data_IF_776012479798
#
_entry.id   IF_776012479798
#
_cell.length_a   1.000
_cell.length_b   1.000
_cell.length_c   1.000
_cell.angle_alpha   90.00
_cell.angle_beta   90.00
_cell.angle_gamma   90.00
#
_symmetry.space_group_name_H-M   'P 1'
#
loop_
_entity.id
_entity.type
_entity.pdbx_description
1 polymer ?
#
# COMPACT_ATOMS: atom_id res chain seq x y z
N UNK A 1 -25.11 0.00 0.49
CA UNK A 1 -23.86 0.25 1.21
C UNK A 1 -23.23 1.20 1.47
N UNK A 2 -22.20 1.47 2.44
CA UNK A 2 -21.75 2.78 3.27
C UNK A 2 -20.64 3.10 2.21
N UNK A 3 -20.34 4.28 2.18
CA UNK A 3 -18.87 4.83 1.50
C UNK A 3 -17.87 5.03 2.20
N UNK A 4 -16.79 4.61 1.82
CA UNK A 4 -15.70 4.51 2.37
C UNK A 4 -14.71 5.67 1.99
N UNK A 5 -14.01 6.36 2.74
CA UNK A 5 -12.96 7.24 2.60
C UNK A 5 -12.35 7.83 1.11
N UNK A 6 -12.25 8.46 0.44
CA UNK A 6 -11.32 8.60 -0.83
C UNK A 6 -10.01 8.14 -0.64
N UNK A 7 -10.00 7.67 -1.60
CA UNK A 7 -8.54 7.80 -1.91
C UNK A 7 -7.10 8.53 -2.43
N UNK A 8 -6.51 8.63 -2.63
CA UNK A 8 -5.77 9.46 -3.21
C UNK A 8 -4.88 9.25 -4.59
N UNK A 9 -4.42 7.90 -4.01
CA UNK A 9 -3.54 7.40 -5.61
C UNK A 9 -4.54 7.12 -7.00
N UNK A 10 -3.99 6.96 -7.92
CA UNK A 10 -4.59 6.94 -9.57
C UNK A 10 -5.16 6.07 -9.80
N UNK A 11 -5.71 6.09 -10.73
CA UNK A 11 -6.77 4.78 -10.65
C UNK A 11 -6.84 4.90 -12.24
N UNK A 12 -6.90 3.48 -13.06
CA UNK A 12 -7.17 3.78 -14.09
C UNK A 12 -8.12 3.73 -14.82
N UNK A 13 -8.44 4.10 -16.04
CA UNK A 13 -9.83 3.83 -16.46
C UNK A 13 -9.54 2.89 -18.04
N UNK A 14 -11.47 2.19 -18.17
CA UNK A 14 -11.57 2.13 -16.95
C UNK A 14 -11.30 1.36 -15.52
N UNK A 15 -12.42 1.90 -14.78
CA UNK A 15 -12.47 1.38 -13.43
C UNK A 15 -12.54 -0.43 -12.85
N UNK A 16 -11.52 -1.30 -13.55
CA UNK A 16 -11.64 -2.79 -13.47
C UNK A 16 -10.90 -3.44 -12.27
N UNK A 17 -10.79 -4.43 -11.58
CA UNK A 17 -9.90 -5.52 -11.02
C UNK A 17 -8.38 -5.24 -12.10
N UNK A 18 -8.75 -6.18 -13.71
CA UNK A 18 -7.50 -6.21 -14.41
C UNK A 18 -6.84 -5.07 -14.87
N UNK A 19 -7.97 -3.79 -14.87
CA UNK A 19 -7.09 -2.33 -15.32
C UNK A 19 -6.02 -2.14 -14.36
N UNK A 20 -6.23 -2.41 -12.48
CA UNK A 20 -5.48 -1.96 -11.75
C UNK A 20 -4.64 -2.27 -11.34
N UNK A 21 -4.97 -3.73 -11.55
CA UNK A 21 -3.93 -4.99 -11.82
C UNK A 21 -2.29 -4.43 -12.41
N UNK A 22 -2.68 -3.99 -13.96
CA UNK A 22 -1.71 -3.78 -14.93
C UNK A 22 -1.41 -2.36 -15.24
N UNK A 23 -1.80 -1.55 -14.01
CA UNK A 23 -1.87 0.01 -14.41
C UNK A 23 -0.51 0.39 -14.07
N UNK A 24 0.41 0.66 -14.94
CA UNK A 24 1.54 0.91 -15.50
C UNK A 24 1.55 2.29 -14.48
N UNK A 25 0.92 3.72 -14.06
CA UNK A 25 1.34 4.76 -13.70
C UNK A 25 1.57 4.16 -11.90
N UNK A 26 1.18 3.15 -10.94
CA UNK A 26 1.54 2.86 -10.32
C UNK A 26 2.95 2.45 -9.72
N UNK A 27 3.37 1.88 -11.32
CA UNK A 27 4.79 1.14 -11.29
C UNK A 27 5.64 2.31 -11.69
N UNK A 28 5.80 3.49 -12.37
CA UNK A 28 5.90 4.71 -12.66
C UNK A 28 6.16 5.53 -11.49
N UNK A 29 5.03 5.54 -10.62
CA UNK A 29 5.24 5.97 -9.09
C UNK A 29 6.56 5.87 -8.33
N UNK A 30 6.01 4.20 -8.16
CA UNK A 30 6.86 3.49 -7.35
C UNK A 30 8.40 3.48 -7.47
N UNK A 31 8.83 3.00 -8.90
CA UNK A 31 10.31 3.17 -9.51
C UNK A 31 10.61 4.73 -9.36
N UNK A 32 10.46 5.54 -9.43
CA UNK A 32 10.59 6.84 -9.80
C UNK A 32 10.81 7.77 -8.22
N UNK A 33 10.04 6.78 -7.31
CA UNK A 33 10.06 7.23 -5.78
C UNK A 33 11.75 7.89 -5.00
N UNK A 34 12.16 9.28 -5.04
CA UNK A 34 13.20 8.86 -4.56
C UNK A 34 13.73 8.06 -2.56
N UNK A 35 14.37 7.68 -2.38
CA UNK A 35 15.37 7.10 -1.54
C UNK A 35 15.30 8.16 -0.13
N UNK A 36 14.62 8.12 0.61
CA UNK A 36 14.95 9.22 1.99
C UNK A 36 16.41 9.60 2.45
N UNK A 37 16.68 10.45 2.58
CA UNK A 37 17.83 10.20 3.38
C UNK A 37 17.50 9.87 4.83
N UNK A 38 19.34 9.17 5.32
CA UNK A 38 19.14 7.83 6.31
C UNK A 38 18.63 6.79 6.02
N UNK A 39 17.68 6.42 5.17
CA UNK A 39 17.10 5.29 4.55
C UNK A 39 17.59 4.49 3.11
N UNK A 40 17.68 3.27 3.36
CA UNK A 40 17.69 2.82 2.31
C UNK A 40 16.51 1.77 1.40
N UNK A 41 16.33 1.46 0.03
CA UNK A 41 15.13 1.14 -0.29
C UNK A 41 15.74 -0.27 -0.50
N UNK A 42 15.37 -1.16 0.13
CA UNK A 42 15.59 -2.51 0.20
C UNK A 42 14.72 -3.30 -0.98
N UNK A 43 13.71 -2.85 -1.26
CA UNK A 43 12.73 -3.41 -2.59
C UNK A 43 12.07 -2.58 -3.01
N UNK A 44 11.65 -2.86 -4.14
CA UNK A 44 11.05 -1.47 -5.10
C UNK A 44 9.88 -1.57 -5.82
N UNK A 45 8.74 -1.65 -6.05
CA UNK A 45 7.58 -1.69 -7.14
C UNK A 45 7.48 -3.41 -6.86
N UNK A 46 6.60 -3.92 -6.09
CA UNK A 46 6.37 -5.53 -5.50
C UNK A 46 4.73 -5.15 -6.03
N UNK A 47 4.09 -6.49 -5.99
CA UNK A 47 2.62 -6.19 -5.78
C UNK A 47 2.14 -7.21 -5.28
N UNK A 48 2.33 -6.40 -3.51
CA UNK A 48 2.69 -7.50 -2.49
C UNK A 48 3.20 -6.56 -1.13
N UNK A 49 2.28 -6.04 -0.55
CA UNK A 49 2.92 -5.52 1.18
C UNK A 49 3.44 -6.81 2.14
N UNK A 50 4.56 -5.81 2.92
CA UNK A 50 4.75 -6.92 3.96
C UNK A 50 3.85 -7.30 4.70
N UNK A 51 3.66 -8.78 5.02
CA UNK A 51 2.26 -9.53 5.62
C UNK A 51 2.98 -9.52 7.61
N UNK A 52 1.93 -9.05 8.20
CA UNK A 52 2.31 -9.28 9.35
C UNK A 52 2.11 -10.35 10.04
N UNK A 53 2.78 -11.12 10.75
CA UNK A 53 3.36 -12.58 11.35
C UNK A 53 3.55 -12.68 12.40
N UNK A 54 3.45 -14.14 13.33
CA UNK A 54 4.17 -13.58 14.40
C UNK A 54 5.37 -13.59 14.98
N UNK A 55 6.11 -13.25 13.85
CA UNK A 55 8.04 -13.15 13.57
C UNK A 55 8.20 -11.66 13.03
N UNK A 56 7.53 -10.73 13.03
CA UNK A 56 7.82 -9.49 12.82
C UNK A 56 6.48 -8.74 13.29
N UNK A 57 7.00 -7.35 13.69
CA UNK A 57 6.85 -6.09 14.29
C UNK A 57 5.68 -5.17 13.96
N UNK A 58 4.21 -5.17 13.20
CA UNK A 58 3.95 -4.54 12.35
C UNK A 58 3.29 -3.41 13.33
N UNK A 59 3.45 -2.24 13.35
CA UNK A 59 3.07 -1.02 14.01
C UNK A 59 2.19 0.18 13.52
N UNK A 60 0.82 -0.46 12.36
CA UNK A 60 -0.28 0.25 11.88
C UNK A 60 0.54 0.76 10.59
N UNK A 61 -0.45 1.55 10.23
CA UNK A 61 0.01 1.83 8.65
C UNK A 61 -1.18 3.66 8.78
N UNK A 62 -0.69 4.36 8.19
CA UNK A 62 -0.79 5.74 7.74
C UNK A 62 -1.71 5.43 6.21
N UNK A 63 -2.64 6.40 5.96
CA UNK A 63 -2.90 7.16 4.32
C UNK A 63 -2.77 8.06 4.30
N UNK A 64 -1.93 8.18 2.87
CA UNK A 64 -0.85 9.27 2.92
C UNK A 64 -1.85 9.95 1.29
N UNK A 65 -1.88 11.25 0.87
CA UNK A 65 -2.41 11.92 0.53
C UNK A 65 -1.78 11.84 -1.26
N UNK A 66 -0.04 11.75 -1.06
CA UNK A 66 0.68 10.64 -2.21
C UNK A 66 1.38 10.17 -1.81
N UNK A 67 2.29 9.31 -3.21
CA UNK A 67 3.05 8.16 -3.16
C UNK A 67 4.82 9.25 -2.64
N UNK A 68 4.79 9.32 -1.20
CA UNK A 68 5.74 10.11 -0.63
C UNK A 68 6.57 9.84 0.22
N UNK A 69 8.20 8.97 -0.30
CA UNK A 69 8.87 8.04 0.82
C UNK A 69 9.00 9.06 2.25
N UNK A 70 9.41 9.96 1.50
CA UNK A 70 9.91 11.24 2.61
C UNK A 70 8.76 11.50 3.50
N UNK A 71 7.26 11.88 3.39
CA UNK A 71 6.54 11.88 4.55
C UNK A 71 6.65 10.25 4.91
N UNK A 72 6.80 9.39 4.44
CA UNK A 72 6.03 7.84 5.11
C UNK A 72 7.77 7.50 6.15
N UNK A 73 8.45 7.80 5.69
CA UNK A 73 9.77 7.78 7.06
C UNK A 73 9.70 8.99 7.76
N UNK A 74 8.84 9.95 7.74
CA UNK A 74 9.09 11.13 8.91
C UNK A 74 8.05 10.32 9.92
N UNK A 75 7.24 9.54 9.55
CA UNK A 75 6.06 8.64 9.95
C UNK A 75 6.87 8.17 11.31
N UNK A 76 7.49 6.99 10.58
CA UNK A 76 8.84 6.24 11.00
C UNK A 76 9.33 6.55 11.98
N UNK A 77 10.47 8.12 11.88
CA UNK A 77 11.37 8.77 12.73
C UNK A 77 10.48 9.36 14.32
N UNK A 78 9.33 9.51 13.61
CA UNK A 78 8.25 10.20 14.90
C UNK A 78 7.99 8.69 15.91
N UNK A 79 7.65 7.58 15.52
CA UNK A 79 7.44 6.38 16.25
C UNK A 79 8.55 5.98 16.67
N UNK A 80 8.40 5.76 18.02
CA UNK A 80 9.48 5.20 18.74
C UNK A 80 9.90 3.55 18.36
N UNK A 81 10.74 2.47 18.32
CA UNK A 81 10.87 1.79 17.97
C UNK A 81 10.88 1.12 16.66
N UNK A 82 10.34 2.14 15.34
CA UNK A 82 9.91 1.92 14.41
C UNK A 82 11.26 1.87 13.52
N UNK A 83 11.78 0.64 12.93
CA UNK A 83 12.89 0.49 12.01
C UNK A 83 12.61 0.67 10.62
N UNK A 84 11.75 0.29 10.15
CA UNK A 84 11.62 -0.34 8.65
C UNK A 84 10.19 0.96 8.45
N UNK A 85 9.73 0.97 6.49
CA UNK A 85 8.08 1.69 6.58
C UNK A 85 8.26 0.37 5.27
N UNK A 86 6.82 0.32 4.67
CA UNK A 86 6.37 -0.19 3.79
C UNK A 86 5.05 0.87 2.86
N UNK A 87 5.56 1.68 1.73
CA UNK A 87 4.85 2.52 0.96
C UNK A 87 3.93 1.98 -0.08
N UNK A 88 3.04 1.82 -0.48
CA UNK A 88 2.43 0.83 -0.92
C UNK A 88 1.04 1.40 -2.04
N UNK A 89 0.43 0.95 -2.91
CA UNK A 89 -1.08 1.37 -3.17
C UNK A 89 -2.09 0.06 -3.24
N UNK A 90 -2.98 0.33 -2.31
CA UNK A 90 -4.11 -1.04 -2.31
C UNK A 90 -5.44 -0.20 -3.18
N UNK A 91 -5.67 -1.27 -3.46
CA UNK A 91 -7.00 -0.97 -4.41
C UNK A 91 -8.12 -1.18 -3.55
N UNK A 92 -8.46 -0.47 -3.19
CA UNK A 92 -9.94 -0.34 -2.05
C UNK A 92 -10.89 -0.20 -2.57
N UNK A 93 -12.28 -0.77 -2.17
CA UNK A 93 -13.63 -0.51 -2.31
C UNK A 93 -14.30 1.15 -2.35
N UNK A 94 -15.27 1.52 -2.89
CA UNK A 94 -15.18 3.08 -2.58
C UNK A 94 -16.38 3.16 -1.91
N UNK A 95 -17.16 1.93 -1.63
CA UNK A 95 -17.72 1.46 -0.68
C UNK A 95 -17.65 -0.26 0.37
N UNK A 96 -18.27 -0.10 1.53
CA UNK A 96 -18.32 -1.22 1.97
C UNK A 96 -19.05 -2.68 1.08
N UNK A 97 -18.19 -3.24 0.85
CA UNK A 97 -18.67 -4.43 -0.21
C UNK A 97 -20.23 -5.20 0.70
N UNK A 98 -21.19 -5.47 0.05
CA UNK A 98 -21.92 -6.32 0.50
C UNK A 98 -23.35 -6.69 -0.38
N UNK A 99 -24.06 -7.42 0.43
CA UNK A 99 -25.63 -8.00 -0.94
C UNK A 99 -25.40 -7.11 -1.64
N UNK A 100 -25.93 -5.70 -1.38
CA UNK A 100 -26.35 -4.91 -2.36
C UNK A 100 -25.34 -4.02 -3.44
N UNK A 101 -24.17 -4.21 -3.31
CA UNK A 101 -22.97 -3.96 -3.64
C UNK A 101 -21.77 -5.04 -3.45
N UNK A 102 -22.00 -5.60 -4.14
CA UNK A 102 -21.04 -6.94 -4.04
C UNK A 102 -19.87 -6.53 -5.29
N UNK A 103 -19.76 -5.67 -5.51
CA UNK A 103 -18.55 -5.66 -6.41
C UNK A 103 -18.57 -3.64 -7.01
N UNK A 104 -18.56 -2.68 -5.66
CA UNK A 104 -18.24 -1.67 -6.11
C UNK A 104 -17.06 -1.28 -6.37
N UNK A 105 -17.18 0.46 -7.27
CA UNK A 105 -16.25 0.94 -7.55
C UNK A 105 -15.33 1.28 -6.88
N UNK A 106 -13.50 0.68 -7.46
CA UNK A 106 -12.69 0.73 -6.68
C UNK A 106 -12.14 2.74 -6.29
N UNK A 107 -11.32 2.59 -5.45
CA UNK A 107 -10.46 3.59 -4.98
C UNK A 107 -9.16 3.20 -4.89
N UNK A 108 -8.15 3.92 -5.13
CA UNK A 108 -6.45 3.80 -4.65
C UNK A 108 -6.25 4.43 -3.24
N UNK A 109 -6.15 3.70 -2.47
CA UNK A 109 -5.63 4.64 -1.13
C UNK A 109 -4.06 4.19 -1.18
N UNK A 110 -2.95 5.14 -0.65
CA UNK A 110 -1.85 5.32 -0.78
C UNK A 110 -1.31 4.73 1.02
N UNK A 111 -0.85 3.52 1.57
CA UNK A 111 -0.94 3.35 2.48
C UNK A 111 0.61 3.32 2.74
N UNK A 112 0.84 3.74 3.91
CA UNK A 112 2.35 3.89 5.06
C UNK A 112 2.58 2.75 5.77
N UNK A 113 3.10 1.78 6.29
CA UNK A 113 2.92 0.76 7.08
C UNK A 113 3.99 0.77 7.64
N UNK A 114 4.08 1.04 8.74
CA UNK A 114 5.44 1.27 10.01
C UNK A 114 5.65 -0.60 10.11
N UNK A 115 6.65 -0.42 10.69
CA UNK A 115 7.34 -1.04 11.48
C UNK A 115 8.36 -1.72 12.16
N UNK A 116 7.83 -2.22 13.22
CA UNK A 116 9.57 -2.50 13.93
C UNK A 116 10.09 -3.20 13.97
N UNK A 117 10.62 -4.23 13.40
CA UNK A 117 11.00 -5.44 12.00
C UNK A 117 11.94 -4.74 11.31
N UNK A 118 12.65 -5.18 10.57
CA UNK A 118 12.93 -5.18 9.14
C UNK A 118 12.43 -5.56 8.59
N UNK A 119 12.20 -4.54 7.29
CA UNK A 119 11.31 -5.02 6.02
C UNK A 119 12.22 -5.72 5.14
N UNK A 120 11.59 -6.53 4.57
CA UNK A 120 11.75 -7.44 3.17
C UNK A 120 11.27 -7.66 2.18
N UNK A 121 11.89 -7.80 0.65
CA UNK A 121 11.23 -8.48 -0.37
C UNK A 121 10.85 -9.77 -0.10
N UNK A 122 10.89 -10.39 0.66
CA UNK A 122 10.84 -12.07 1.13
C UNK A 122 9.50 -11.61 1.74
N UNK A 123 9.09 -10.72 2.31
CA UNK A 123 7.71 -10.73 3.48
C UNK A 123 6.55 -9.81 2.70
N UNK A 124 6.61 -8.95 1.51
CA UNK A 124 6.15 -8.83 0.58
C UNK A 124 4.79 -9.55 -0.27
N UNK A 125 4.39 -10.27 0.66
CA UNK A 125 3.23 -11.42 0.27
C UNK A 125 1.98 -11.20 1.27
N UNK A 126 1.91 -9.96 1.40
CA UNK A 126 0.25 -10.05 1.58
C UNK A 126 -0.21 -9.21 -0.15
N UNK A 127 -0.72 -10.02 -0.82
CA UNK A 127 -1.08 -9.60 -2.15
C UNK A 127 -2.43 -9.23 -2.28
N UNK A 128 -3.16 -8.93 -1.18
CA UNK A 128 -4.77 -8.29 -1.45
C UNK A 128 -5.53 -9.98 -0.57
N UNK A 129 -7.49 -9.57 -0.62
CA UNK A 129 -8.05 -10.28 -0.49
C UNK A 129 -9.37 -9.95 -0.94
N UNK A 130 -10.25 -11.40 -1.06
CA UNK A 130 -11.48 -10.55 -1.65
C UNK A 130 -12.31 -10.37 -0.38
N UNK A 131 -13.50 -9.80 -1.08
CA UNK A 131 -14.19 -9.07 0.28
C UNK A 131 -15.41 -8.77 -0.70
N UNK A 132 -16.65 -9.77 -0.51
CA UNK A 132 -17.53 -9.93 -1.51
C UNK A 132 -16.64 -10.60 -3.00
N UNK A 133 -17.34 -9.93 -3.96
CA UNK A 133 -16.81 -9.95 -5.18
C UNK A 133 -16.03 -8.96 -5.83
N UNK A 134 -15.31 -8.16 -4.70
CA UNK A 134 -14.40 -7.14 -4.81
C UNK A 134 -13.31 -7.95 -4.34
N UNK A 135 -11.84 -7.73 -5.31
CA UNK A 135 -10.78 -8.41 -4.95
C UNK A 135 -10.10 -7.13 -4.33
N UNK A 136 -9.13 -6.65 -3.53
CA UNK A 136 -8.57 -5.81 -2.92
C UNK A 136 -6.80 -6.48 -3.76
N UNK A 137 -6.18 -5.29 -4.02
CA UNK A 137 -5.21 -5.93 -4.68
C UNK A 137 -3.95 -4.74 -4.34
N UNK A 138 -2.61 -5.36 -4.02
CA UNK A 138 -1.60 -4.71 -4.06
C UNK A 138 -0.69 -4.38 -5.20
N UNK A 139 -0.37 -2.84 -4.90
CA UNK A 139 0.69 -2.33 -6.40
C UNK A 139 1.32 -1.73 -5.96
N UNK A 140 2.85 -1.50 -6.66
CA UNK A 140 3.45 -0.28 -6.72
C UNK A 140 4.71 -0.39 -5.19
N UNK A 141 4.62 -1.51 -4.57
CA UNK A 141 5.09 -1.72 -3.17
C UNK A 141 6.63 -1.69 -3.16
N UNK A 142 6.69 -0.39 -2.07
CA UNK A 142 8.48 0.02 -2.05
C UNK A 142 8.44 -0.17 -0.16
N UNK A 143 9.79 -0.66 -0.40
CA UNK A 143 10.40 -0.92 1.87
C UNK A 143 11.78 0.01 2.00
N UNK A 144 11.63 0.37 2.64
CA UNK A 144 12.72 1.58 3.53
C UNK A 144 12.77 0.85 4.64
N UNK A 145 14.22 1.24 5.22
CA UNK A 145 15.13 0.61 6.09
C UNK A 145 15.99 1.75 5.99
N UNK A 146 16.03 2.05 7.72
CA UNK A 146 16.84 3.18 8.34
C UNK A 146 18.28 2.30 8.71
#
# INVERSE_FOLDING_TARGET
>A
CTAEPPGYGPLPSPNTEANWANFTALATLANNAVTPALYSRVFVNLNGSVLATASNVYMGYYELKQYDPASCTALCDQTTGCVGTNLYFERDPCEVPGDACPDPDAITVIKCALWGSPVTAAQATNVGQWQENFHVLIGGSNGYMK
#
